data_IF_133703206375
#
_entry.id   IF_133703206375
#
_cell.length_a   1.000
_cell.length_b   1.000
_cell.length_c   1.000
_cell.angle_alpha   90.00
_cell.angle_beta   90.00
_cell.angle_gamma   90.00
#
_symmetry.space_group_name_H-M   'P 1'
#
loop_
_entity.id
_entity.type
_entity.pdbx_description
1 polymer ?
#
# COMPACT_ATOMS: atom_id res chain seq x y z
N UNK A 1 -20.83 -8.69 4.99
CA UNK A 1 -21.66 -9.35 3.66
C UNK A 1 -20.85 -8.37 2.72
N UNK A 2 -21.36 -6.58 2.53
CA UNK A 2 -21.05 -6.11 1.47
C UNK A 2 -19.23 -5.66 0.96
N UNK A 3 -18.93 -5.60 2.12
CA UNK A 3 -17.55 -5.41 2.68
C UNK A 3 -16.64 -6.82 2.07
N UNK A 4 -16.89 -7.72 2.29
CA UNK A 4 -16.17 -8.66 2.30
C UNK A 4 -16.46 -9.02 0.75
N UNK A 5 -17.61 -9.10 -0.08
CA UNK A 5 -17.49 -9.18 -1.68
C UNK A 5 -16.47 -7.90 -2.74
N UNK A 6 -16.59 -7.25 -1.62
CA UNK A 6 -15.42 -5.87 -2.71
C UNK A 6 -14.10 -6.38 -2.32
N UNK A 7 -14.02 -6.79 -0.81
CA UNK A 7 -12.30 -7.54 -0.71
C UNK A 7 -11.97 -8.69 -1.57
N UNK A 8 -13.49 -9.87 -1.94
CA UNK A 8 -12.95 -10.19 -2.80
C UNK A 8 -12.71 -10.06 -4.14
N UNK A 9 -13.19 -9.16 -5.00
CA UNK A 9 -13.33 -8.54 -6.06
C UNK A 9 -11.98 -7.80 -6.15
N UNK A 10 -11.33 -7.25 -5.49
CA UNK A 10 -10.31 -6.26 -5.25
C UNK A 10 -9.37 -6.92 -5.37
N UNK A 11 -9.50 -8.17 -4.08
CA UNK A 11 -8.42 -9.73 -4.45
C UNK A 11 -8.28 -10.06 -5.86
N UNK A 12 -8.99 -10.09 -6.11
CA UNK A 12 -9.20 -10.77 -7.92
C UNK A 12 -8.91 -10.01 -9.04
N UNK A 13 -8.50 -8.83 -8.79
CA UNK A 13 -8.35 -8.09 -9.73
C UNK A 13 -6.38 -7.64 -9.46
N UNK A 14 -6.02 -7.48 -8.31
CA UNK A 14 -4.71 -6.97 -7.96
C UNK A 14 -4.66 -7.76 -6.49
N UNK A 15 -3.53 -8.61 -6.69
CA UNK A 15 -2.87 -9.29 -5.28
C UNK A 15 -2.30 -8.86 -4.27
N UNK A 16 -2.29 -7.84 -4.44
CA UNK A 16 -1.83 -7.41 -3.06
C UNK A 16 -2.75 -6.28 -1.74
N UNK A 17 -4.08 -6.07 -2.81
CA UNK A 17 -5.02 -5.86 -1.69
C UNK A 17 -5.33 -6.70 -0.81
N UNK A 18 -4.90 -8.14 -1.22
CA UNK A 18 -5.01 -9.37 -0.13
C UNK A 18 -4.69 -8.95 1.29
N UNK A 19 -4.07 -8.42 1.56
CA UNK A 19 -3.33 -7.80 2.93
C UNK A 19 -4.64 -6.85 4.01
N UNK A 20 -5.56 -6.30 2.75
CA UNK A 20 -6.73 -5.56 3.70
C UNK A 20 -7.54 -6.96 4.38
N UNK A 21 -7.53 -8.02 4.60
CA UNK A 21 -7.95 -9.05 5.23
C UNK A 21 -7.91 -8.73 6.64
N UNK A 22 -6.66 -8.21 7.37
CA UNK A 22 -6.21 -8.16 8.33
C UNK A 22 -7.12 -6.94 8.84
N UNK A 23 -7.35 -5.89 8.30
CA UNK A 23 -8.10 -4.87 8.58
C UNK A 23 -9.74 -4.87 8.24
N UNK A 24 -10.35 -6.30 7.58
CA UNK A 24 -11.24 -6.83 7.90
C UNK A 24 -11.31 -7.70 9.08
N UNK A 25 -10.49 -8.58 9.12
CA UNK A 25 -10.61 -9.30 10.60
C UNK A 25 -10.47 -7.93 11.65
N UNK A 26 -10.19 -7.08 12.04
CA UNK A 26 -9.54 -6.49 12.94
C UNK A 26 -11.50 -5.76 13.53
N UNK A 27 -11.89 -5.30 12.57
CA UNK A 27 -12.92 -4.48 12.45
C UNK A 27 -14.20 -5.31 12.88
N UNK A 28 -14.19 -6.88 13.11
CA UNK A 28 -15.05 -7.91 13.62
C UNK A 28 -14.21 -8.21 15.20
N UNK A 29 -15.50 -7.98 15.99
CA UNK A 29 -14.99 -8.92 17.63
C UNK A 29 -15.15 -10.50 17.61
N UNK A 30 -16.23 -10.77 17.18
CA UNK A 30 -16.60 -11.60 17.51
C UNK A 30 -15.85 -12.95 16.53
N UNK A 31 -15.55 -14.01 17.22
CA UNK A 31 -14.78 -15.42 16.15
C UNK A 31 -15.46 -15.75 15.42
N UNK A 32 -16.90 -15.81 15.65
CA UNK A 32 -17.81 -16.31 14.56
C UNK A 32 -17.36 -15.60 13.22
N UNK A 33 -18.21 -14.40 13.61
CA UNK A 33 -18.11 -13.26 12.03
C UNK A 33 -16.56 -13.49 11.56
N UNK A 34 -15.67 -13.43 12.38
CA UNK A 34 -14.40 -13.81 11.37
C UNK A 34 -14.39 -14.79 10.57
N UNK A 35 -14.77 -15.79 11.25
CA UNK A 35 -14.39 -17.30 10.35
C UNK A 35 -15.66 -16.94 9.96
N UNK A 36 -16.73 -16.39 9.33
CA UNK A 36 -18.05 -16.31 8.27
C UNK A 36 -17.47 -15.44 6.90
N UNK A 37 -16.42 -14.33 7.75
CA UNK A 37 -16.13 -13.37 6.87
C UNK A 37 -14.73 -14.02 6.05
N UNK A 38 -13.84 -15.03 6.79
CA UNK A 38 -12.62 -15.35 5.74
C UNK A 38 -13.36 -16.51 5.06
N UNK A 39 -14.46 -17.45 5.67
CA UNK A 39 -15.30 -18.38 4.51
C UNK A 39 -15.62 -17.92 3.70
N UNK A 40 -16.39 -16.85 3.37
CA UNK A 40 -17.34 -16.24 2.72
C UNK A 40 -16.17 -15.53 1.24
N UNK A 41 -14.85 -14.62 1.98
CA UNK A 41 -14.32 -14.40 1.07
C UNK A 41 -13.54 -15.52 0.40
N UNK A 42 -13.46 -16.15 0.85
CA UNK A 42 -12.48 -17.56 -0.01
C UNK A 42 -13.56 -18.34 -1.04
N UNK A 43 -14.63 -18.32 -0.47
CA UNK A 43 -15.73 -19.20 -1.39
C UNK A 43 -16.05 -17.75 -2.34
N UNK A 44 -16.17 -16.79 -2.14
CA UNK A 44 -16.37 -15.69 -3.43
C UNK A 44 -14.95 -15.32 -4.43
N UNK A 45 -13.85 -15.45 -3.64
CA UNK A 45 -12.61 -15.93 -3.92
C UNK A 45 -12.46 -17.24 -5.41
N UNK A 46 -12.87 -17.94 -4.72
CA UNK A 46 -12.59 -19.32 -5.54
C UNK A 46 -13.72 -19.15 -6.43
N UNK A 47 -15.10 -18.75 -6.35
CA UNK A 47 -16.24 -18.40 -7.66
C UNK A 47 -15.15 -17.62 -8.92
N UNK A 48 -15.31 -16.24 -8.34
CA UNK A 48 -14.11 -15.27 -9.31
C UNK A 48 -13.41 -15.96 -9.89
N UNK A 49 -12.45 -17.06 -8.78
CA UNK A 49 -11.42 -17.18 -10.17
C UNK A 49 -11.72 -18.75 -11.36
N UNK A 50 -13.20 -19.16 -10.72
CA UNK A 50 -13.42 -20.16 -11.52
C UNK A 50 -14.33 -19.58 -12.65
N UNK A 51 -14.92 -18.33 -11.96
CA UNK A 51 -15.63 -17.31 -13.04
C UNK A 51 -14.75 -17.18 -14.02
N UNK A 52 -13.48 -16.55 -13.84
CA UNK A 52 -12.26 -16.21 -14.96
C UNK A 52 -11.76 -17.30 -15.39
N UNK A 53 -11.53 -18.70 -15.49
CA UNK A 53 -11.27 -19.77 -15.84
C UNK A 53 -12.49 -20.08 -16.98
N UNK A 54 -13.59 -19.75 -16.31
CA UNK A 54 -14.25 -20.21 -17.35
C UNK A 54 -14.37 -19.02 -18.87
N UNK A 55 -14.71 -17.72 -18.55
CA UNK A 55 -14.56 -16.41 -19.47
C UNK A 55 -13.26 -16.65 -20.25
N UNK A 56 -12.08 -17.31 -19.75
CA UNK A 56 -10.97 -16.91 -20.48
C UNK A 56 -10.70 -18.74 -21.25
N UNK A 57 -11.48 -19.46 -21.50
CA UNK A 57 -11.96 -20.67 -22.24
C UNK A 57 -11.16 -21.81 -21.99
N UNK A 58 -11.47 -21.58 -20.39
CA UNK A 58 -10.97 -23.24 -19.77
C UNK A 58 -9.52 -23.27 -20.12
N UNK A 59 -8.67 -21.82 -19.43
CA UNK A 59 -7.17 -22.09 -19.49
C UNK A 59 -7.08 -20.99 -18.21
N UNK A 60 -5.85 -21.26 -17.60
CA UNK A 60 -5.45 -20.77 -16.27
C UNK A 60 -4.42 -19.72 -16.46
N UNK A 61 -4.45 -19.25 -18.22
CA UNK A 61 -3.11 -18.33 -18.75
C UNK A 61 -3.65 -16.85 -17.70
N UNK A 62 -4.77 -16.23 -17.55
CA UNK A 62 -5.13 -15.54 -16.44
C UNK A 62 -4.00 -15.38 -15.76
N UNK A 63 -3.95 -16.50 -14.72
CA UNK A 63 -3.17 -16.39 -13.31
C UNK A 63 -1.86 -16.00 -13.58
N UNK A 64 -1.08 -16.54 -14.65
CA UNK A 64 -0.02 -15.84 -15.24
C UNK A 64 0.29 -14.57 -15.53
N UNK A 65 -0.59 -13.82 -16.28
CA UNK A 65 -0.71 -12.48 -17.10
C UNK A 65 -1.08 -11.68 -15.88
N UNK A 66 -1.77 -12.35 -14.47
CA UNK A 66 -2.31 -11.00 -13.51
C UNK A 66 -1.60 -11.55 -12.69
N UNK A 67 -1.72 -12.38 -12.31
CA UNK A 67 -0.93 -12.72 -10.30
C UNK A 67 1.11 -13.14 -10.42
N UNK A 68 1.03 -13.54 -11.48
CA UNK A 68 2.48 -14.13 -11.92
C UNK A 68 3.32 -13.21 -12.21
N UNK A 69 2.85 -12.35 -13.18
CA UNK A 69 3.00 -10.75 -13.70
C UNK A 69 3.32 -9.80 -12.48
N UNK A 70 2.38 -9.86 -11.56
CA UNK A 70 2.77 -8.50 -10.54
C UNK A 70 3.88 -9.43 -9.45
N UNK A 71 4.31 -10.80 -9.41
CA UNK A 71 5.13 -11.41 -8.68
C UNK A 71 6.48 -11.11 -8.76
N UNK A 72 6.57 -11.74 -10.35
CA UNK A 72 7.93 -11.15 -11.16
C UNK A 72 8.47 -10.35 -11.52
N UNK A 73 7.56 -9.27 -11.70
CA UNK A 73 7.91 -8.12 -12.24
C UNK A 73 8.61 -7.85 -13.56
N UNK A 74 8.08 -8.88 -14.57
CA UNK A 74 8.83 -8.51 -15.89
C UNK A 74 8.42 -7.73 -16.37
N UNK A 75 7.80 -6.55 -16.67
CA UNK A 75 7.76 -5.29 -17.06
C UNK A 75 8.89 -4.15 -16.47
N UNK A 76 9.46 -3.61 -16.64
CA UNK A 76 10.50 -2.62 -16.19
C UNK A 76 10.21 -1.19 -17.09
N UNK A 77 9.20 -1.21 -17.58
CA UNK A 77 8.74 0.10 -18.22
C UNK A 77 8.82 1.36 -16.97
N UNK A 78 9.41 2.10 -16.96
CA UNK A 78 9.31 3.56 -15.97
C UNK A 78 7.86 3.47 -15.53
N UNK A 79 7.95 3.66 -14.15
CA UNK A 79 6.54 3.86 -13.78
C UNK A 79 6.54 4.90 -11.86
N UNK A 80 5.36 4.87 -11.28
CA UNK A 80 5.66 5.65 -10.27
C UNK A 80 6.25 5.18 -9.05
N UNK A 81 6.34 3.66 -9.26
CA UNK A 81 6.78 2.92 -8.15
C UNK A 81 8.53 2.41 -7.71
N UNK A 82 9.01 2.25 -6.51
CA UNK A 82 10.31 1.59 -6.55
C UNK A 82 11.02 0.56 -7.61
N UNK A 83 10.10 -0.31 -7.70
CA UNK A 83 10.54 -1.93 -8.37
C UNK A 83 11.70 -1.46 -10.01
N UNK A 84 10.85 -0.82 -10.84
CA UNK A 84 11.03 -0.52 -12.16
C UNK A 84 13.13 -0.41 -11.82
N UNK A 85 13.30 1.12 -11.31
CA UNK A 85 14.40 1.27 -11.05
C UNK A 85 15.46 0.77 -10.62
N UNK A 86 15.41 -0.16 -9.50
CA UNK A 86 16.63 -0.80 -9.17
C UNK A 86 15.98 -2.08 -9.58
N UNK A 87 15.15 -2.73 -10.24
CA UNK A 87 15.59 -3.82 -11.01
C UNK A 87 16.15 -3.68 -12.96
N UNK A 88 16.11 -2.63 -12.96
CA UNK A 88 17.11 -2.92 -14.19
C UNK A 88 18.74 -2.14 -14.14
N UNK A 89 19.10 -1.60 -12.40
CA UNK A 89 20.30 -1.34 -12.42
C UNK A 89 20.79 -2.91 -11.80
N UNK A 90 19.92 -3.86 -10.71
CA UNK A 90 20.80 -5.13 -10.15
C UNK A 90 21.16 -6.29 -11.97
N UNK A 91 22.20 -7.00 -11.43
CA UNK A 91 22.44 -7.85 -12.12
C UNK A 91 21.15 -8.83 -12.15
N UNK A 92 21.53 -9.38 -13.40
CA UNK A 92 20.39 -10.12 -13.65
C UNK A 92 20.53 -11.59 -12.09
N UNK A 93 21.58 -12.36 -12.11
CA UNK A 93 22.05 -13.03 -11.22
C UNK A 93 21.64 -12.82 -9.45
N UNK A 94 21.38 -11.78 -9.47
CA UNK A 94 20.73 -11.23 -8.19
C UNK A 94 19.14 -10.76 -7.96
N UNK A 95 18.88 -10.81 -9.33
CA UNK A 95 16.98 -10.20 -9.30
C UNK A 95 16.43 -11.35 -8.72
N UNK A 96 16.44 -12.43 -8.99
CA UNK A 96 15.60 -13.46 -7.98
C UNK A 96 15.80 -13.10 -6.71
N UNK A 97 16.83 -13.02 -5.78
CA UNK A 97 16.99 -12.80 -4.43
C UNK A 97 16.45 -11.60 -3.89
N UNK A 98 16.28 -10.42 -4.57
CA UNK A 98 15.74 -9.33 -4.23
C UNK A 98 14.39 -9.15 -4.65
N UNK A 99 13.99 -9.99 -5.81
CA UNK A 99 12.87 -9.97 -6.05
C UNK A 99 11.55 -10.25 -4.55
N UNK A 100 12.18 -11.28 -4.21
CA UNK A 100 11.90 -11.88 -2.73
C UNK A 100 11.66 -11.39 -2.16
N UNK A 101 12.34 -10.40 -1.45
CA UNK A 101 13.30 -9.38 -0.37
C UNK A 101 11.73 -8.16 -0.42
N UNK A 102 11.81 -8.09 -1.82
CA UNK A 102 10.81 -6.86 -1.89
C UNK A 102 9.39 -7.23 -1.92
N UNK A 103 8.65 -8.40 -2.41
CA UNK A 103 7.50 -9.18 -2.20
C UNK A 103 7.37 -9.40 -0.79
N UNK A 104 8.35 -9.61 -0.02
CA UNK A 104 8.07 -10.44 1.53
C UNK A 104 8.20 -8.93 2.30
N UNK A 105 8.59 -7.89 1.86
CA UNK A 105 8.80 -7.07 2.56
C UNK A 105 7.52 -5.91 2.90
N UNK A 106 6.49 -6.21 2.15
CA UNK A 106 4.70 -5.95 2.11
C UNK A 106 4.62 -6.43 3.74
N UNK A 107 4.66 -7.89 4.06
CA UNK A 107 4.65 -8.69 4.86
C UNK A 107 5.23 -9.02 6.10
N UNK A 108 5.97 -8.17 6.20
CA UNK A 108 7.07 -8.01 7.34
C UNK A 108 6.11 -6.55 8.23
N UNK A 109 5.45 -5.44 7.47
CA UNK A 109 4.68 -4.51 8.36
C UNK A 109 3.18 -4.84 8.76
N UNK A 110 2.93 -6.16 8.09
CA UNK A 110 1.68 -6.50 8.52
C UNK A 110 1.53 -7.09 9.76
N UNK A 111 1.99 -7.77 10.12
CA UNK A 111 1.71 -7.98 12.09
C UNK A 111 1.98 -7.01 13.02
N UNK A 112 3.40 -6.06 12.89
CA UNK A 112 2.99 -4.92 13.70
C UNK A 112 2.25 -4.01 13.78
N UNK A 113 1.76 -3.42 12.78
CA UNK A 113 0.49 -2.70 12.20
C UNK A 113 -0.64 -3.55 12.93
N UNK A 114 -0.94 -4.77 12.92
CA UNK A 114 -2.33 -5.21 12.83
C UNK A 114 -2.46 -6.01 14.30
N UNK A 115 -1.63 -5.57 14.84
CA UNK A 115 -1.16 -5.88 16.65
C UNK A 115 -1.48 -4.53 17.04
N UNK A 116 -0.63 -3.56 16.61
CA UNK A 116 -0.84 -2.03 17.82
C UNK A 116 -2.56 -1.36 16.71
N UNK A 117 -3.03 -1.59 15.46
CA UNK A 117 -3.77 -0.81 15.40
C UNK A 117 -5.45 -1.67 15.89
N UNK A 118 -5.26 -2.61 16.06
CA UNK A 118 -6.07 -4.01 16.61
C UNK A 118 -7.28 -3.58 17.09
N UNK A 119 -7.11 -1.97 17.85
CA UNK A 119 -8.37 -1.41 17.88
C UNK A 119 -9.16 -0.20 17.23
N UNK A 120 -8.54 0.23 16.05
CA UNK A 120 -8.83 0.98 15.17
C UNK A 120 -8.37 0.25 13.92
N UNK A 121 -9.85 -0.44 13.22
CA UNK A 121 -9.59 -1.26 12.14
C UNK A 121 -9.60 -0.11 10.74
N UNK A 122 -10.16 1.42 11.31
CA UNK A 122 -10.11 2.17 9.63
C UNK A 122 -8.80 2.42 9.53
N UNK A 123 -8.17 3.13 10.69
CA UNK A 123 -7.02 3.59 10.69
C UNK A 123 -5.81 2.48 10.04
N UNK A 124 -5.80 1.14 10.31
CA UNK A 124 -5.29 0.03 10.08
C UNK A 124 -5.64 -0.34 8.50
N UNK A 125 -6.86 -0.14 8.05
CA UNK A 125 -7.47 -0.05 6.73
C UNK A 125 -6.31 1.04 5.91
N UNK A 126 -6.31 2.19 6.35
CA UNK A 126 -5.92 3.51 5.82
C UNK A 126 -4.33 2.71 5.50
N UNK A 127 -3.40 2.61 6.63
CA UNK A 127 -2.18 2.32 7.05
C UNK A 127 -1.97 0.92 5.95
N UNK A 128 -2.35 0.29 5.92
CA UNK A 128 -1.98 -0.71 4.90
C UNK A 128 -2.36 -0.69 2.93
N UNK A 129 -3.17 0.84 2.87
CA UNK A 129 -3.21 1.10 1.67
C UNK A 129 -2.24 1.94 1.52
N UNK A 130 -1.32 3.16 2.11
CA UNK A 130 -0.04 3.57 2.36
C UNK A 130 0.98 2.78 1.64
N UNK A 131 1.11 0.71 2.55
CA UNK A 131 1.62 0.32 2.64
C UNK A 131 1.79 -0.40 1.11
N UNK A 132 0.79 -0.49 0.36
CA UNK A 132 0.13 -0.77 -0.89
C UNK A 132 1.05 0.16 -2.09
N UNK A 133 0.58 1.54 -1.38
CA UNK A 133 0.98 2.09 -2.78
C UNK A 133 2.51 2.57 -2.50
N UNK A 134 2.94 2.11 -1.32
CA UNK A 134 4.79 2.28 -1.35
C UNK A 134 5.64 1.26 -1.86
N UNK A 135 4.94 0.51 -1.86
CA UNK A 135 5.60 -1.59 -1.99
C UNK A 135 5.09 -2.15 -3.03
N UNK A 136 4.06 -1.27 -4.09
CA UNK A 136 3.45 -2.65 -4.80
C UNK A 136 4.60 -2.49 -6.20
N UNK A 137 4.47 -3.29 -7.22
CA UNK A 137 5.73 -3.50 -8.53
C UNK A 137 4.90 -1.93 -8.90
N UNK A 138 3.77 -2.39 -8.88
CA UNK A 138 2.96 -1.09 -10.19
C UNK A 138 2.00 -0.34 -9.24
N UNK A 139 2.32 0.88 -8.67
CA UNK A 139 1.65 1.66 -7.98
C UNK A 139 1.32 2.61 -8.83
N UNK A 140 -0.01 3.06 -8.58
CA UNK A 140 -0.51 4.41 -9.54
C UNK A 140 -0.15 5.84 -8.36
N UNK A 141 -0.16 6.75 -9.14
CA UNK A 141 -0.48 8.23 -8.34
C UNK A 141 -1.79 8.08 -7.73
N UNK A 142 -2.98 7.52 -8.35
CA UNK A 142 -4.43 7.78 -8.17
C UNK A 142 -4.49 7.06 -6.56
N UNK A 143 -3.68 6.39 -6.09
CA UNK A 143 -3.90 5.58 -5.55
C UNK A 143 -3.63 6.24 -4.16
N UNK A 144 -2.74 7.44 -4.03
CA UNK A 144 -2.69 8.56 -3.10
C UNK A 144 -4.26 9.16 -2.96
N UNK A 145 -5.16 9.49 -3.78
CA UNK A 145 -6.24 9.96 -3.43
C UNK A 145 -7.41 9.83 -2.43
N UNK A 146 -6.75 8.36 -2.51
CA UNK A 146 -8.16 7.99 -1.30
C UNK A 146 -7.89 7.99 0.12
N UNK A 147 -6.19 8.23 0.27
CA UNK A 147 -5.70 8.00 1.82
C UNK A 147 -5.49 9.94 1.68
N UNK A 148 -5.20 10.18 1.34
CA UNK A 148 -4.86 12.03 1.07
C UNK A 148 -6.10 12.27 1.60
N UNK A 149 -7.14 11.68 1.90
CA UNK A 149 -8.31 12.91 2.52
C UNK A 149 -8.45 13.09 4.17
N UNK A 150 -7.20 12.97 4.63
CA UNK A 150 -6.73 12.76 5.90
C UNK A 150 -5.55 13.86 6.33
N UNK A 151 -5.74 14.38 7.93
CA UNK A 151 -4.86 15.39 8.23
C UNK A 151 -3.56 15.11 7.37
N UNK A 152 -2.54 16.14 6.94
CA UNK A 152 -1.21 15.71 6.71
C UNK A 152 -0.30 17.01 7.12
N UNK A 153 0.76 16.22 7.53
CA UNK A 153 1.57 17.48 8.28
C UNK A 153 2.22 18.35 7.06
N UNK A 154 2.18 19.45 7.41
CA UNK A 154 2.94 20.66 6.64
C UNK A 154 4.55 20.02 5.73
N UNK A 155 4.86 19.02 5.96
CA UNK A 155 6.41 18.52 5.49
C UNK A 155 5.45 17.36 4.56
N UNK A 156 4.76 16.42 4.95
CA UNK A 156 4.42 14.83 4.55
C UNK A 156 3.90 15.80 3.52
N UNK A 157 2.58 16.43 3.34
CA UNK A 157 1.66 16.77 2.52
C UNK A 157 2.43 18.09 1.57
N UNK A 158 3.31 18.97 2.19
CA UNK A 158 4.47 19.64 1.00
C UNK A 158 4.88 18.67 0.12
N UNK A 159 5.95 17.56 0.24
CA UNK A 159 6.44 16.90 -0.44
C UNK A 159 5.93 16.10 -1.37
N UNK A 160 4.52 15.55 -0.87
CA UNK A 160 3.48 14.94 -1.96
C UNK A 160 3.31 16.11 -3.12
N UNK A 161 2.59 17.16 -2.33
CA UNK A 161 1.87 17.80 -3.31
C UNK A 161 3.33 18.54 -4.51
N UNK A 162 4.63 18.99 -4.23
CA UNK A 162 5.78 19.17 -4.75
C UNK A 162 6.28 17.73 -5.75
N UNK A 163 6.15 16.71 -5.37
CA UNK A 163 6.21 15.47 -6.21
C UNK A 163 5.24 15.04 -7.34
N UNK A 164 4.16 15.22 -7.03
CA UNK A 164 2.74 14.95 -7.44
C UNK A 164 3.06 15.85 -9.04
N UNK A 165 3.55 17.55 -8.94
CA UNK A 165 4.00 18.16 -9.71
C UNK A 165 5.10 17.79 -10.54
N UNK A 166 5.99 17.82 -9.49
CA UNK A 166 7.19 17.30 -10.34
C UNK A 166 7.57 16.43 -11.06
N UNK A 167 6.95 14.90 -11.10
CA UNK A 167 7.34 14.01 -11.54
C UNK A 167 6.69 14.30 -12.92
N UNK A 168 5.43 14.51 -13.33
CA UNK A 168 5.38 14.63 -15.00
C UNK A 168 6.24 15.61 -15.54
N UNK A 169 6.57 16.56 -15.15
CA UNK A 169 7.70 17.90 -15.51
C UNK A 169 9.01 16.60 -15.87
N UNK A 170 9.43 16.22 -14.71
CA UNK A 170 10.72 15.05 -15.21
C UNK A 170 10.18 14.13 -16.33
N UNK A 171 9.46 13.44 -16.12
CA UNK A 171 8.61 12.82 -17.08
C UNK A 171 9.04 12.70 -18.26
N UNK A 172 8.54 14.02 -18.51
CA UNK A 172 8.28 15.07 -19.95
C UNK A 172 9.83 14.99 -19.91
N UNK A 173 10.62 16.09 -19.66
CA UNK A 173 12.12 16.65 -19.43
C UNK A 173 12.81 14.78 -20.17
N UNK A 174 12.82 13.66 -19.48
CA UNK A 174 13.13 12.46 -19.71
C UNK A 174 12.90 11.73 -20.94
N UNK A 175 11.40 11.79 -21.35
CA UNK A 175 11.22 10.64 -22.55
C UNK A 175 10.61 11.50 -23.91
N UNK A 176 10.18 13.14 -23.17
CA UNK A 176 10.05 13.56 -24.39
C UNK A 176 10.84 14.35 -25.06
N UNK A 177 11.57 15.30 -24.30
CA UNK A 177 12.55 16.43 -24.75
C UNK A 177 13.81 15.98 -24.87
N UNK A 178 14.24 14.87 -24.20
CA UNK A 178 15.22 13.91 -23.58
C UNK A 178 16.99 14.70 -23.17
N UNK A 179 16.31 16.04 -22.82
CA UNK A 179 16.92 17.13 -22.09
C UNK A 179 17.20 16.73 -19.81
N UNK A 180 16.43 15.71 -19.62
CA UNK A 180 16.48 15.16 -18.55
C UNK A 180 17.38 13.79 -18.39
N UNK A 181 18.04 12.94 -17.25
CA UNK A 181 18.14 11.75 -17.72
C UNK A 181 16.77 10.84 -16.49
N UNK A 182 16.93 9.59 -16.95
CA UNK A 182 15.86 9.03 -15.70
C UNK A 182 15.90 9.03 -14.41
N UNK A 183 17.21 9.54 -13.75
CA UNK A 183 17.39 9.71 -12.28
C UNK A 183 16.95 10.98 -12.08
N UNK A 184 16.28 12.03 -12.71
CA UNK A 184 15.43 12.61 -12.12
C UNK A 184 14.11 12.20 -11.50
N UNK A 185 13.35 11.38 -12.82
CA UNK A 185 12.48 11.17 -12.73
C UNK A 185 12.27 10.37 -11.34
N UNK A 186 12.83 9.44 -11.10
CA UNK A 186 13.04 8.52 -10.48
C UNK A 186 13.52 8.56 -8.66
N UNK A 187 13.87 9.95 -8.69
CA UNK A 187 14.51 11.12 -7.53
C UNK A 187 13.23 11.67 -6.90
N UNK A 188 12.40 11.84 -8.08
CA UNK A 188 10.58 12.83 -7.98
C UNK A 188 10.08 11.63 -7.38
N UNK A 189 10.16 10.26 -7.94
CA UNK A 189 8.97 8.91 -7.48
C UNK A 189 9.73 8.49 -6.36
N UNK A 190 11.26 8.61 -6.07
CA UNK A 190 11.53 8.07 -4.62
C UNK A 190 11.38 9.13 -3.39
N UNK A 191 11.44 9.96 -3.43
CA UNK A 191 11.10 11.48 -2.64
C UNK A 191 9.45 11.21 -2.42
N UNK A 192 8.31 10.65 -3.77
CA UNK A 192 6.75 10.51 -3.27
C UNK A 192 7.06 9.10 -2.13
N UNK A 193 7.41 8.48 -2.60
CA UNK A 193 7.60 7.25 -1.77
C UNK A 193 7.87 7.37 -0.57
N UNK A 194 8.80 8.16 -0.13
CA UNK A 194 9.18 9.16 1.45
C UNK A 194 8.61 9.53 1.96
N UNK A 195 7.67 10.34 0.81
CA UNK A 195 6.38 11.18 1.55
C UNK A 195 5.50 10.43 1.82
N UNK A 196 5.44 9.34 1.27
CA UNK A 196 3.93 8.69 1.46
C UNK A 196 4.57 7.82 2.93
N UNK A 197 5.39 7.11 3.20
CA UNK A 197 5.78 6.91 4.47
C UNK A 197 6.38 7.98 5.27
N UNK A 198 6.70 8.79 5.00
CA UNK A 198 6.12 10.05 6.24
C UNK A 198 4.84 9.99 6.70
N UNK A 199 4.05 10.22 5.85
CA UNK A 199 2.62 10.04 6.42
C UNK A 199 2.31 9.04 7.03
N UNK A 200 2.26 7.86 6.80
CA UNK A 200 1.99 6.80 7.58
C UNK A 200 2.97 6.85 8.61
N UNK A 201 4.04 7.28 9.47
CA UNK A 201 4.41 7.59 10.32
C UNK A 201 3.67 8.41 11.43
N UNK A 202 3.49 9.50 10.57
CA UNK A 202 2.59 10.94 11.49
C UNK A 202 1.77 10.35 11.86
N UNK A 203 0.84 9.15 10.75
CA UNK A 203 -0.85 8.69 11.07
C UNK A 203 -0.59 7.90 12.47
N UNK A 204 0.22 7.07 12.36
CA UNK A 204 0.52 6.22 13.32
C UNK A 204 0.79 6.50 14.92
N UNK A 205 1.85 7.75 14.53
CA UNK A 205 2.79 8.50 15.62
C UNK A 205 1.62 9.22 16.24
N UNK A 206 0.74 9.79 15.70
CA UNK A 206 -0.42 10.70 16.20
C UNK A 206 -1.44 10.03 17.11
N UNK A 207 -1.85 8.83 16.68
CA UNK A 207 -3.18 7.74 16.91
C UNK A 207 -1.86 7.07 18.26
N UNK A 208 -0.87 6.98 18.24
CA UNK A 208 -0.01 6.45 19.77
C UNK A 208 -0.38 7.30 20.91
N UNK A 209 0.14 8.57 20.12
CA UNK A 209 0.01 9.68 21.25
C UNK A 209 -1.41 9.71 21.85
N UNK A 210 -2.19 10.41 21.48
CA UNK A 210 -3.72 9.88 21.68
C UNK A 210 -4.03 8.97 22.27
N UNK A 211 -3.81 7.62 22.29
CA UNK A 211 -3.99 6.56 23.06
C UNK A 211 -2.77 6.82 24.54
N UNK A 212 -1.96 7.25 24.35
CA UNK A 212 -1.36 7.42 25.44
C UNK A 212 -1.84 8.25 26.40
N UNK A 213 -2.46 9.14 25.96
CA UNK A 213 -3.21 10.35 27.26
C UNK A 213 -4.59 10.03 27.47
N UNK A 214 -5.06 9.12 26.81
CA UNK A 214 -6.15 8.65 26.99
C UNK A 214 -5.90 7.36 28.02
N UNK A 215 -4.90 6.58 27.77
CA UNK A 215 -4.29 5.72 29.14
C UNK A 215 -4.13 6.07 30.25
N UNK A 216 -3.78 7.46 30.59
CA UNK A 216 -3.05 8.12 31.32
C UNK A 216 -4.18 8.70 32.59
N UNK A 217 -4.95 9.15 31.42
CA UNK A 217 -6.39 10.43 31.93
C UNK A 217 -5.48 11.35 31.71
N UNK A 218 -4.72 12.01 30.95
CA UNK A 218 -4.05 13.77 31.36
C UNK A 218 -5.38 14.41 30.35
N UNK A 219 -6.07 15.29 31.69
CA UNK A 219 -7.20 15.93 31.12
C UNK A 219 -6.68 17.74 31.04
N UNK A 220 -5.35 17.87 31.22
CA UNK A 220 -4.94 19.16 31.41
C UNK A 220 -4.41 19.50 30.04
N UNK A 221 -4.49 20.15 29.23
CA UNK A 221 -4.65 20.70 27.97
C UNK A 221 -2.90 20.86 27.50
N UNK A 222 -1.97 21.14 28.88
CA UNK A 222 -0.92 21.62 28.93
C UNK A 222 0.39 20.39 29.01
N UNK A 223 -0.36 19.44 29.26
CA UNK A 223 0.05 18.50 29.30
C UNK A 223 0.22 17.51 28.23
N UNK A 224 -1.30 18.06 27.54
CA UNK A 224 -1.73 17.23 26.37
C UNK A 224 -0.54 18.31 25.12
N UNK A 225 -0.68 19.49 24.88
CA UNK A 225 0.70 20.14 24.36
C UNK A 225 1.49 19.75 24.52
N UNK A 226 2.48 19.31 25.36
CA UNK A 226 3.65 19.16 25.25
C UNK A 226 3.82 17.59 24.78
N UNK A 227 2.90 16.52 25.45
CA UNK A 227 2.92 15.24 24.85
C UNK A 227 2.59 15.07 23.20
N UNK A 228 2.17 16.08 22.44
CA UNK A 228 1.76 15.87 21.37
C UNK A 228 2.91 16.75 20.28
N UNK A 229 2.97 17.78 20.81
CA UNK A 229 4.34 18.53 20.07
C UNK A 229 6.14 18.42 20.67
N UNK A 230 6.52 17.78 21.33
CA UNK A 230 7.51 17.57 22.47
C UNK A 230 7.91 15.37 21.29
#
# INVERSE_FOLDING_TARGET
>A
MFSTILFSVLVQLSLYPAIYICALLVKFSALKERIMIITFSIIILIALLFFNYFLNGNNWNYIDSTYKFLLDVHDLTPNVGIFWYFFIEVFNHFRRFFLWVFQINILVYLVPLSLTLRSNAFLLLQQLMILISVFTSYPSMADCLVYLNFRWGLISGGALLVTIVLAPVMWQMWIVTGSGNANFYFAATLTYSVAQIFLLTDLLYGYLRLKLVERRGITDESKIAVLMFE
#
